data_IF_940468402966
#
_entry.id   IF_940468402966
#
_cell.length_a   1.000
_cell.length_b   1.000
_cell.length_c   1.000
_cell.angle_alpha   90.00
_cell.angle_beta   90.00
_cell.angle_gamma   90.00
#
_symmetry.space_group_name_H-M   'P 1'
#
loop_
_entity.id
_entity.type
_entity.pdbx_description
1 polymer ?
#
# COMPACT_ATOMS: atom_id res chain seq x y z
N UNK A 1 16.31 -10.96 7.37
CA UNK A 1 15.72 -9.92 6.92
C UNK A 1 14.76 -9.18 5.94
N UNK A 2 13.25 -9.05 6.65
CA UNK A 2 12.29 -8.93 5.89
C UNK A 2 12.75 -7.05 5.23
N UNK A 3 11.89 -7.40 3.90
CA UNK A 3 11.37 -6.03 3.67
C UNK A 3 10.07 -5.29 3.93
N UNK A 4 9.81 -4.09 3.85
CA UNK A 4 8.67 -3.46 4.03
C UNK A 4 8.64 -2.83 2.87
N UNK A 5 7.28 -3.11 2.25
CA UNK A 5 7.21 -2.66 0.61
C UNK A 5 5.83 -2.08 0.45
N UNK A 6 5.84 -0.64 0.44
CA UNK A 6 4.37 0.22 0.07
C UNK A 6 3.75 0.04 -1.24
N UNK A 7 2.87 -1.03 -1.27
CA UNK A 7 2.38 -1.41 -1.97
C UNK A 7 0.85 -0.15 -2.83
N UNK A 8 0.01 0.31 -3.43
CA UNK A 8 -0.47 1.42 -3.80
C UNK A 8 -0.66 1.28 -5.16
N UNK A 9 -2.35 1.98 -5.34
CA UNK A 9 -3.05 2.34 -6.62
C UNK A 9 -3.13 3.76 -6.25
N UNK A 10 -2.51 4.71 -7.31
CA UNK A 10 -2.63 6.22 -8.47
C UNK A 10 -3.00 6.65 -8.50
N UNK A 11 -3.64 7.58 -9.07
CA UNK A 11 -4.28 8.52 -9.98
C UNK A 11 -2.90 9.14 -10.53
N UNK A 12 -2.97 10.00 -11.77
CA UNK A 12 -2.07 10.41 -12.80
C UNK A 12 -1.07 11.67 -11.75
N UNK A 13 -2.54 12.43 -11.20
CA UNK A 13 -1.97 13.57 -9.85
C UNK A 13 -1.57 12.91 -8.33
N UNK A 14 -1.12 11.54 -7.82
CA UNK A 14 -0.98 10.65 -6.81
C UNK A 14 -1.60 10.93 -5.60
N UNK A 15 -3.04 10.91 -6.44
CA UNK A 15 -4.29 10.51 -5.08
C UNK A 15 -4.76 8.79 -4.68
N UNK A 16 -4.35 8.48 -3.61
CA UNK A 16 -4.37 7.08 -3.24
C UNK A 16 -5.81 6.86 -2.74
N UNK A 17 -6.33 7.61 -2.30
CA UNK A 17 -7.70 7.54 -1.75
C UNK A 17 -9.02 7.05 -2.32
N UNK A 18 -9.27 5.76 -1.80
CA UNK A 18 -11.20 5.03 -2.31
C UNK A 18 -10.48 4.80 -3.35
N UNK A 19 -9.45 3.85 -3.60
CA UNK A 19 -9.55 2.94 -5.54
C UNK A 19 -10.76 2.56 -5.88
N UNK A 20 -10.91 1.83 -4.96
CA UNK A 20 -11.93 0.11 -5.59
C UNK A 20 -13.13 0.38 -5.19
N UNK A 21 -13.76 1.34 -4.41
CA UNK A 21 -15.06 1.47 -4.48
C UNK A 21 -16.01 3.07 -4.10
N UNK A 22 -16.97 3.34 -4.56
CA UNK A 22 -17.70 4.49 -3.65
C UNK A 22 -17.45 4.95 -2.54
N UNK A 23 -17.43 3.72 -1.60
CA UNK A 23 -17.96 3.98 -0.09
C UNK A 23 -16.70 3.73 0.28
N UNK A 24 -15.84 3.31 -0.08
CA UNK A 24 -14.53 2.93 0.66
C UNK A 24 -13.60 3.67 1.54
N UNK A 25 -13.37 5.12 1.31
CA UNK A 25 -13.18 6.13 1.91
C UNK A 25 -13.60 7.35 1.87
N UNK A 26 -14.79 8.04 1.97
CA UNK A 26 -15.11 9.35 1.75
C UNK A 26 -14.65 10.38 2.90
N UNK A 27 -13.94 9.94 3.69
CA UNK A 27 -13.35 11.33 4.31
C UNK A 27 -12.48 12.49 3.75
N UNK A 28 -13.15 13.86 4.77
CA UNK A 28 -12.96 15.35 4.07
C UNK A 28 -13.56 15.55 2.39
N UNK A 29 -14.73 14.65 2.81
CA UNK A 29 -15.44 15.14 1.59
C UNK A 29 -15.51 14.32 0.24
N UNK A 30 -14.38 13.39 0.12
CA UNK A 30 -14.10 13.05 -1.18
C UNK A 30 -14.73 11.99 -1.77
N UNK A 31 -15.30 12.48 -3.22
CA UNK A 31 -16.51 11.99 -3.86
C UNK A 31 -16.26 11.12 -5.17
N UNK A 32 -14.75 10.85 -5.13
CA UNK A 32 -14.24 10.25 -6.33
C UNK A 32 -13.73 8.90 -6.08
N UNK A 33 -14.73 8.20 -5.23
CA UNK A 33 -14.05 6.45 -4.62
C UNK A 33 -14.53 5.83 -5.65
N UNK A 34 -14.06 4.96 -5.87
CA UNK A 34 -13.91 3.77 -7.39
C UNK A 34 -13.37 3.91 -7.90
N UNK A 35 -12.52 5.22 -8.22
CA UNK A 35 -11.93 5.61 -9.34
C UNK A 35 -10.90 4.85 -10.11
N UNK A 36 -10.13 3.87 -9.87
CA UNK A 36 -9.57 2.59 -10.14
C UNK A 36 -10.63 2.11 -11.58
N UNK A 37 -11.93 1.79 -11.02
CA UNK A 37 -12.49 0.92 -11.69
C UNK A 37 -12.53 0.82 -13.49
N UNK A 38 -13.26 2.21 -13.85
CA UNK A 38 -13.19 2.52 -15.06
C UNK A 38 -11.86 2.33 -16.16
N UNK A 39 -10.53 2.28 -14.97
CA UNK A 39 -9.10 2.52 -16.06
C UNK A 39 -8.32 1.38 -15.74
N UNK A 40 -9.00 0.08 -14.72
CA UNK A 40 -8.56 -1.01 -14.79
C UNK A 40 -8.35 -2.10 -15.52
N UNK A 41 -7.56 -2.78 -15.56
CA UNK A 41 -7.05 -4.18 -16.40
C UNK A 41 -6.57 -5.49 -16.19
N UNK A 42 -6.57 -6.53 -17.12
CA UNK A 42 -5.87 -7.39 -16.58
C UNK A 42 -4.15 -7.83 -16.10
N UNK A 43 -3.64 -6.64 -16.91
CA UNK A 43 -2.30 -6.72 -17.01
C UNK A 43 -1.82 -6.13 -15.26
N UNK A 44 -2.76 -5.20 -14.87
CA UNK A 44 -2.47 -4.35 -13.65
C UNK A 44 -3.06 -5.80 -12.60
N UNK A 45 -4.16 -6.39 -13.06
CA UNK A 45 -4.57 -7.37 -11.82
C UNK A 45 -2.63 -8.94 -11.71
N UNK A 46 -2.52 -8.95 -12.48
CA UNK A 46 -1.28 -9.98 -13.18
C UNK A 46 -0.14 -9.13 -12.32
N UNK A 47 0.05 -7.71 -12.48
CA UNK A 47 1.30 -7.49 -11.98
C UNK A 47 1.22 -7.34 -10.46
N UNK A 48 0.09 -6.80 -9.90
CA UNK A 48 -0.66 -6.30 -8.86
C UNK A 48 -0.45 -8.35 -7.67
N UNK A 49 -1.05 -9.18 -8.26
CA UNK A 49 -0.59 -10.90 -7.94
C UNK A 49 0.84 -11.28 -7.51
N UNK A 50 1.57 -10.68 -8.61
CA UNK A 50 3.13 -11.03 -8.64
C UNK A 50 3.75 -10.66 -7.39
N UNK A 51 3.22 -8.92 -6.90
CA UNK A 51 3.97 -8.25 -5.86
C UNK A 51 3.25 -8.98 -4.66
N UNK A 52 2.89 -9.90 -4.12
CA UNK A 52 2.74 -11.18 -3.24
C UNK A 52 3.26 -12.43 -3.32
N UNK A 53 3.90 -12.60 -4.07
CA UNK A 53 4.77 -14.02 -4.54
C UNK A 53 5.60 -14.41 -3.50
N UNK A 54 6.27 -12.79 -3.20
CA UNK A 54 7.52 -13.40 -1.95
C UNK A 54 7.06 -12.94 -0.37
N UNK A 55 5.48 -12.07 -0.63
CA UNK A 55 5.23 -11.80 1.00
C UNK A 55 4.39 -13.07 1.60
N UNK A 56 5.08 -12.48 2.99
CA UNK A 56 4.17 -13.39 3.95
C UNK A 56 3.27 -13.10 4.67
N UNK A 57 2.97 -11.51 4.71
CA UNK A 57 2.19 -10.95 5.59
C UNK A 57 2.14 -9.24 4.95
N UNK A 58 0.96 -8.82 5.60
CA UNK A 58 0.63 -7.27 5.45
C UNK A 58 0.81 -6.76 6.91
N UNK A 59 0.91 -5.35 6.42
CA UNK A 59 1.41 -4.13 7.61
C UNK A 59 0.03 -2.92 7.03
N UNK A 60 -0.89 -3.06 7.96
CA UNK A 60 -2.26 -2.04 7.70
C UNK A 60 -1.91 -0.95 8.73
N UNK A 61 -2.36 -0.02 8.40
CA UNK A 61 -3.16 0.80 9.56
C UNK A 61 -4.29 0.50 9.55
N UNK A 62 -5.61 1.31 10.92
CA UNK A 62 -6.67 1.08 11.55
C UNK A 62 -7.80 0.64 10.00
N UNK A 63 -8.13 2.37 9.38
CA UNK A 63 -9.16 1.97 8.70
C UNK A 63 -8.50 1.10 7.22
N UNK A 64 -7.46 0.93 6.71
CA UNK A 64 -7.56 -0.24 6.10
C UNK A 64 -7.68 -1.69 6.46
N UNK A 65 -7.69 -1.86 7.54
CA UNK A 65 -7.56 -2.69 8.29
C UNK A 65 -9.35 -2.87 8.48
N UNK A 66 -10.13 -2.31 8.76
CA UNK A 66 -11.21 -2.54 9.26
C UNK A 66 -11.90 -2.61 7.83
N UNK A 67 -11.97 -1.78 7.10
CA UNK A 67 -12.50 -2.28 5.69
C UNK A 67 -12.19 -3.83 5.01
N UNK A 68 -10.30 -3.98 5.07
CA UNK A 68 -10.58 -5.11 4.61
C UNK A 68 -11.40 -6.28 5.92
N UNK A 69 -10.94 -5.95 6.83
CA UNK A 69 -11.62 -7.06 7.70
C UNK A 69 -13.32 -6.99 7.11
N UNK A 70 -14.09 -6.63 6.87
CA UNK A 70 -15.38 -6.17 6.84
C UNK A 70 -15.71 -6.79 5.47
N UNK A 71 -14.72 -6.91 4.54
CA UNK A 71 -14.77 -7.48 3.04
C UNK A 71 -14.13 -8.59 3.07
N UNK A 72 -13.04 -9.32 3.22
CA UNK A 72 -12.37 -10.37 2.80
C UNK A 72 -12.89 -11.65 3.46
N UNK A 73 -13.16 -11.13 4.51
CA UNK A 73 -13.40 -13.11 4.90
C UNK A 73 -14.99 -13.61 4.64
N UNK A 74 -15.69 -12.81 3.91
CA UNK A 74 -16.91 -13.15 3.58
C UNK A 74 -16.77 -13.23 1.72
N UNK A 75 -15.89 -12.77 0.88
CA UNK A 75 -15.74 -12.45 -0.34
C UNK A 75 -15.27 -13.85 -0.85
N UNK A 76 -15.84 -13.64 -2.16
CA UNK A 76 -16.54 -14.60 -3.02
C UNK A 76 -14.72 -15.93 -2.78
N UNK A 77 -15.02 -16.84 -2.77
CA UNK A 77 -13.53 -18.27 -2.37
C UNK A 77 -13.54 -18.33 -4.04
N UNK A 78 -13.92 -18.04 -4.92
CA UNK A 78 -13.70 -18.48 -6.57
C UNK A 78 -12.80 -17.20 -6.73
N UNK A 79 -12.51 -15.92 -5.85
CA UNK A 79 -11.76 -15.20 -6.42
C UNK A 79 -10.25 -15.49 -5.94
N UNK A 80 -9.32 -15.56 -6.79
CA UNK A 80 -8.14 -16.07 -6.43
C UNK A 80 -7.22 -15.20 -5.12
N UNK A 81 -7.84 -14.02 -4.80
CA UNK A 81 -7.22 -12.78 -3.81
C UNK A 81 -7.84 -13.59 -2.34
N UNK A 82 -9.08 -13.99 -2.46
CA UNK A 82 -9.76 -14.33 -0.98
C UNK A 82 -8.98 -14.98 -0.43
N UNK A 83 -7.87 -16.62 -0.89
CA UNK A 83 -7.52 -17.25 0.33
C UNK A 83 -6.52 -16.59 0.29
N UNK A 84 -5.68 -15.73 -0.38
CA UNK A 84 -4.03 -15.27 -0.05
C UNK A 84 -4.31 -14.36 1.33
N UNK A 85 -5.37 -13.16 0.92
CA UNK A 85 -5.57 -12.46 1.81
C UNK A 85 -5.95 -12.76 3.33
N UNK A 86 -6.89 -13.63 3.29
CA UNK A 86 -7.59 -14.53 4.79
C UNK A 86 -5.96 -15.03 4.78
N UNK A 87 -5.04 -15.72 4.20
CA UNK A 87 -4.20 -16.41 4.56
C UNK A 87 -3.18 -16.02 5.39
N UNK A 88 -1.95 -14.89 4.56
CA UNK A 88 -1.91 -13.86 5.29
C UNK A 88 -1.52 -13.37 6.92
N UNK A 89 -0.17 -13.07 7.37
CA UNK A 89 -0.65 -12.50 8.58
C UNK A 89 -0.85 -11.16 8.30
N UNK A 90 -1.46 -10.38 9.46
CA UNK A 90 -1.70 -9.00 8.73
C UNK A 90 -1.43 -8.48 10.34
N UNK A 91 -0.49 -7.70 10.28
CA UNK A 91 0.28 -6.67 11.38
C UNK A 91 -0.42 -5.21 10.96
N UNK A 92 -1.10 -4.99 12.48
CA UNK A 92 -2.16 -3.96 12.84
C UNK A 92 -1.44 -2.93 13.33
N UNK A 93 -0.92 -1.22 12.96
CA UNK A 93 -0.89 -0.44 13.55
C UNK A 93 -2.04 0.46 13.81
N UNK A 94 -2.13 0.78 14.99
CA UNK A 94 -4.04 1.48 15.39
C UNK A 94 -3.16 2.00 17.05
N UNK A 95 -3.77 3.09 17.10
CA UNK A 95 -3.73 4.37 18.51
C UNK A 95 -4.94 3.84 18.97
N UNK A 96 -5.83 3.29 18.16
CA UNK A 96 -7.17 3.43 18.75
C UNK A 96 -7.79 1.58 19.06
N UNK A 97 -7.45 1.03 18.20
CA UNK A 97 -7.87 -0.38 18.37
C UNK A 97 -7.58 -0.78 19.49
N UNK A 98 -8.29 -1.86 20.36
CA UNK A 98 -7.84 -2.76 21.41
C UNK A 98 -7.48 -4.23 21.08
N UNK A 99 -8.11 -4.52 20.00
CA UNK A 99 -8.19 -6.01 19.66
C UNK A 99 -8.89 -6.19 17.81
N UNK A 100 -8.19 -7.29 17.77
CA UNK A 100 -8.11 -7.49 15.92
C UNK A 100 -8.87 -8.37 16.02
N UNK A 101 -10.25 -9.02 15.13
CA UNK A 101 -10.75 -10.01 14.79
C UNK A 101 -10.25 -10.85 14.10
N UNK A 102 -10.19 -10.37 12.57
CA UNK A 102 -9.57 -11.08 11.24
C UNK A 102 -8.83 -12.20 11.83
N UNK A 103 -8.64 -13.66 11.66
CA UNK A 103 -8.04 -14.30 11.56
C UNK A 103 -6.54 -13.98 10.90
N UNK A 104 -5.83 -14.30 11.26
CA UNK A 104 -3.87 -14.23 11.41
C UNK A 104 -4.01 -12.57 11.88
N UNK A 105 -4.74 -11.70 12.55
CA UNK A 105 -4.19 -10.55 12.34
C UNK A 105 -3.60 -10.25 14.03
N UNK A 106 -2.65 -9.24 14.07
CA UNK A 106 -2.28 -9.02 15.32
C UNK A 106 -2.06 -7.14 15.63
N UNK A 107 -2.34 -6.86 16.23
CA UNK A 107 -2.45 -5.40 17.24
C UNK A 107 -0.83 -5.40 16.94
N UNK A 108 -0.11 -4.16 16.79
CA UNK A 108 1.26 -3.52 17.16
C UNK A 108 1.42 -2.81 18.45
N UNK A 109 2.38 -3.05 19.03
CA UNK A 109 2.15 -2.53 20.67
C UNK A 109 2.95 -1.60 20.58
N UNK A 110 2.94 -0.39 21.60
CA UNK A 110 3.84 0.94 21.59
C UNK A 110 4.25 1.40 20.37
N UNK A 111 5.11 1.76 20.04
CA UNK A 111 6.03 2.93 19.20
C UNK A 111 5.89 2.23 17.75
N UNK A 112 5.08 2.61 16.42
CA UNK A 112 5.21 1.37 15.23
C UNK A 112 6.41 1.61 14.80
N UNK A 113 6.96 2.88 14.53
CA UNK A 113 8.67 2.91 13.63
C UNK A 113 9.00 1.37 14.31
N UNK A 114 9.61 1.66 15.82
CA UNK A 114 9.96 0.58 16.25
C UNK A 114 9.35 -1.23 16.36
N UNK A 115 8.04 -0.85 16.36
CA UNK A 115 7.28 -2.37 16.27
C UNK A 115 7.90 -3.05 14.74
N UNK A 116 8.05 -1.88 13.60
CA UNK A 116 8.16 -2.30 12.36
C UNK A 116 9.70 -2.72 11.88
N UNK A 117 10.78 -2.22 13.13
CA UNK A 117 12.19 -2.37 12.56
C UNK A 117 12.24 -3.88 13.45
N UNK A 118 11.60 -3.76 14.71
CA UNK A 118 11.50 -5.71 14.82
C UNK A 118 10.72 -6.83 14.32
N UNK A 119 9.94 -6.34 13.51
CA UNK A 119 9.50 -7.57 12.26
C UNK A 119 10.55 -7.24 11.47
N UNK A 120 11.10 -6.24 10.75
CA UNK A 120 11.93 -6.13 9.61
C UNK A 120 13.50 -7.33 9.95
N UNK A 121 13.66 -6.92 11.16
CA UNK A 121 14.87 -7.87 11.84
C UNK A 121 14.05 -9.64 12.03
N UNK A 122 13.12 -9.86 11.93
CA UNK A 122 12.45 -11.21 12.19
C UNK A 122 12.87 -11.80 10.73
N UNK A 123 12.80 -13.44 10.88
CA UNK A 123 12.54 -14.27 10.08
C UNK A 123 10.87 -13.92 8.94
N UNK A 124 11.49 -14.18 8.17
CA UNK A 124 10.26 -14.59 6.75
C UNK A 124 10.12 -14.02 5.75
N UNK A 125 9.23 -13.95 4.84
CA UNK A 125 9.20 -12.92 3.49
C UNK A 125 8.98 -12.03 3.49
N UNK A 126 8.79 -10.99 2.58
CA UNK A 126 8.14 -9.60 2.26
C UNK A 126 6.88 -9.30 3.13
N UNK A 127 6.83 -7.78 3.96
CA UNK A 127 5.71 -6.95 4.33
C UNK A 127 5.18 -6.27 3.26
N UNK A 128 4.03 -6.68 3.01
CA UNK A 128 3.27 -5.28 2.35
C UNK A 128 2.26 -4.40 2.98
N UNK A 129 2.69 -3.09 2.78
CA UNK A 129 1.79 -2.36 3.50
C UNK A 129 1.19 -2.18 2.35
N UNK A 130 -0.47 -2.18 1.93
CA UNK A 130 -1.23 -1.69 1.63
C UNK A 130 -2.08 -0.83 1.44
N UNK A 131 -2.53 -0.03 0.91
CA UNK A 131 -3.24 1.23 1.43
C UNK A 131 -2.66 2.17 2.58
N UNK A 132 -3.23 2.31 3.35
CA UNK A 132 -2.82 3.43 4.80
C UNK A 132 -1.85 4.52 4.50
N UNK A 133 -2.22 5.61 4.20
CA UNK A 133 -1.18 6.50 3.83
C UNK A 133 -0.56 7.16 4.66
N UNK A 134 -1.25 7.17 5.92
CA UNK A 134 -0.74 8.20 6.85
C UNK A 134 0.51 7.40 7.34
N UNK A 135 0.47 5.65 7.55
CA UNK A 135 1.14 4.63 7.75
C UNK A 135 2.37 4.68 7.28
N UNK A 136 2.15 4.43 5.96
CA UNK A 136 2.96 4.77 4.94
C UNK A 136 3.96 5.83 4.80
N UNK A 137 3.36 7.05 5.00
CA UNK A 137 4.34 8.52 5.63
C UNK A 137 4.91 8.36 6.34
N UNK A 138 4.39 7.84 7.95
CA UNK A 138 5.53 7.45 9.09
C UNK A 138 6.42 6.70 8.35
N UNK A 139 6.95 5.52 8.02
CA UNK A 139 7.40 4.08 7.61
C UNK A 139 8.47 5.03 6.84
N UNK A 140 8.26 6.05 5.68
CA UNK A 140 9.13 6.91 4.76
C UNK A 140 9.82 7.86 5.90
N UNK A 141 9.17 8.38 6.61
CA UNK A 141 9.71 9.58 7.40
C UNK A 141 10.82 8.85 8.44
N UNK A 142 10.86 7.61 9.06
CA UNK A 142 11.65 6.72 9.42
C UNK A 142 12.65 5.70 8.33
N UNK A 143 12.58 5.81 7.63
CA UNK A 143 14.00 5.22 6.74
C UNK A 143 12.86 3.74 6.52
N UNK A 144 12.10 3.47 6.76
CA UNK A 144 12.30 2.06 7.04
C UNK A 144 10.96 1.28 5.66
N UNK A 145 11.13 2.31 5.24
CA UNK A 145 10.38 1.71 3.33
C UNK A 145 11.47 1.17 2.44
N UNK A 146 11.76 -0.29 2.11
CA UNK A 146 12.62 -0.67 1.15
C UNK A 146 12.60 -0.70 -0.34
N UNK A 147 10.66 -0.62 -0.11
CA UNK A 147 10.92 -0.64 -2.02
C UNK A 147 8.97 0.02 -2.33
N UNK A 148 8.91 0.53 -3.24
CA UNK A 148 7.89 1.24 -3.64
C UNK A 148 7.07 0.20 -5.00
N UNK A 149 5.99 -0.19 -4.72
CA UNK A 149 5.25 -1.21 -6.08
C UNK A 149 4.51 -0.45 -6.30
N UNK A 150 3.92 0.72 -7.15
CA UNK A 150 2.93 1.59 -7.48
C UNK A 150 2.24 1.59 -9.13
N UNK A 151 1.02 1.39 -8.69
CA UNK A 151 0.28 1.59 -9.84
C UNK A 151 -0.68 2.67 -10.52
N UNK A 152 -0.29 3.42 -11.28
CA UNK A 152 -0.18 4.72 -12.09
C UNK A 152 -1.28 4.71 -12.98
N UNK A 153 -2.46 4.70 -12.57
CA UNK A 153 -3.75 5.34 -13.27
C UNK A 153 -3.69 6.50 -14.32
N UNK A 154 -4.18 6.22 -15.36
CA UNK A 154 -4.24 7.44 -16.41
C UNK A 154 -5.44 8.41 -16.11
N UNK A 155 -5.83 8.66 -14.49
CA UNK A 155 -6.88 9.49 -14.23
C UNK A 155 -6.22 10.51 -13.17
N UNK A 156 -7.03 11.78 -13.37
CA UNK A 156 -6.58 12.89 -12.50
C UNK A 156 -8.02 13.38 -12.00
N UNK A 157 -8.03 13.39 -10.44
CA UNK A 157 -9.07 13.33 -9.78
C UNK A 157 -8.91 14.81 -8.80
N UNK A 158 -8.12 15.01 -8.96
CA UNK A 158 -7.71 17.04 -8.53
C UNK A 158 -7.87 16.89 -6.72
N UNK A 159 -8.55 16.33 -6.04
CA UNK A 159 -8.79 16.39 -4.22
C UNK A 159 -8.28 15.32 -3.96
N UNK A 160 -7.91 14.59 -2.43
CA UNK A 160 -8.02 13.19 -1.66
C UNK A 160 -6.49 13.15 -1.25
N UNK A 161 -6.43 11.91 -0.58
CA UNK A 161 -5.07 11.68 0.45
C UNK A 161 -4.15 11.28 -0.81
N UNK A 162 -2.79 11.53 -0.67
CA UNK A 162 -1.54 11.68 -1.63
C UNK A 162 -0.35 10.65 -0.96
N UNK A 163 -0.18 9.39 -1.70
CA UNK A 163 1.13 9.23 -1.43
C UNK A 163 2.14 9.66 -0.59
N UNK A 164 2.84 11.14 -1.45
CA UNK A 164 3.48 11.55 -1.23
C UNK A 164 2.75 12.93 -0.63
N UNK A 165 2.78 13.01 0.13
CA UNK A 165 1.60 14.43 0.85
C UNK A 165 2.90 15.59 1.04
N UNK A 166 2.37 17.01 1.28
CA UNK A 166 3.14 17.93 1.63
C UNK A 166 3.68 17.50 2.74
N UNK A 167 5.24 17.99 2.71
CA UNK A 167 6.11 17.57 3.64
C UNK A 167 6.96 16.04 4.07
N UNK A 168 6.93 15.39 2.67
CA UNK A 168 7.14 13.87 2.37
C UNK A 168 8.27 14.46 2.46
N UNK A 169 9.88 13.53 2.58
CA UNK A 169 11.04 13.75 3.10
C UNK A 169 11.56 13.30 1.67
N UNK A 170 12.52 14.43 0.68
CA UNK A 170 13.01 14.09 -0.72
C UNK A 170 13.69 13.07 -0.18
N UNK A 171 13.69 12.26 -1.38
CA UNK A 171 14.20 11.17 -1.03
C UNK A 171 14.09 10.34 -3.07
N UNK A 172 15.70 10.17 -3.49
CA UNK A 172 15.86 9.75 -4.90
C UNK A 172 15.03 8.48 -4.77
N UNK A 173 15.08 7.87 -6.06
CA UNK A 173 14.32 6.75 -6.02
C UNK A 173 15.02 5.85 -7.69
N UNK A 174 15.82 4.90 -7.52
CA UNK A 174 16.32 4.10 -8.32
C UNK A 174 15.17 3.11 -8.98
N UNK A 175 14.82 3.21 -9.97
CA UNK A 175 13.69 2.36 -10.86
C UNK A 175 14.37 0.71 -11.04
N UNK A 176 13.89 -0.15 -10.41
CA UNK A 176 14.00 -1.55 -10.46
C UNK A 176 13.22 -2.01 -11.85
N UNK A 177 12.03 -1.70 -11.96
CA UNK A 177 11.38 -1.97 -13.13
C UNK A 177 9.83 -0.99 -13.66
N UNK A 178 9.56 -0.63 -14.76
CA UNK A 178 8.30 0.08 -15.36
C UNK A 178 8.02 -0.34 -16.67
N UNK A 179 6.72 -0.78 -16.46
CA UNK A 179 6.28 -1.38 -17.83
C UNK A 179 4.86 -0.22 -17.85
N UNK A 180 4.33 0.06 -18.78
CA UNK A 180 3.01 0.26 -19.23
C UNK A 180 1.97 -0.69 -20.14
N UNK A 181 0.63 -1.10 -19.32
CA UNK A 181 -0.01 -1.69 -19.29
C UNK A 181 -1.07 -0.76 -20.78
N UNK A 182 -1.59 -2.12 -21.84
CA UNK A 182 -2.65 -1.88 -22.91
C UNK A 182 -3.34 -0.29 -22.23
N UNK A 183 -3.85 -0.74 -21.33
CA UNK A 183 -5.24 0.28 -20.54
C UNK A 183 -4.12 2.34 -20.18
N UNK A 184 -3.29 1.86 -20.12
CA UNK A 184 -2.40 3.32 -20.28
C UNK A 184 -1.31 3.05 -19.04
N UNK A 185 -2.04 2.20 -17.89
CA UNK A 185 -1.37 2.27 -16.34
C UNK A 185 0.11 2.18 -16.72
N UNK A 186 0.74 2.54 -15.49
CA UNK A 186 2.20 2.75 -15.26
C UNK A 186 2.13 2.09 -14.27
N UNK A 187 2.81 0.54 -14.38
CA UNK A 187 3.41 0.09 -12.90
C UNK A 187 4.73 0.28 -13.07
N UNK A 188 5.57 0.76 -11.58
CA UNK A 188 6.64 0.61 -11.23
C UNK A 188 6.95 0.27 -10.11
N UNK A 189 7.86 -0.27 -10.55
CA UNK A 189 8.97 -0.70 -8.90
C UNK A 189 10.04 -0.06 -8.41
N UNK A 190 10.32 0.78 -7.46
CA UNK A 190 11.33 1.47 -7.33
C UNK A 190 11.99 1.41 -6.02
N UNK A 191 13.26 1.80 -5.38
CA UNK A 191 13.79 1.64 -4.56
C UNK A 191 14.62 2.95 -3.92
N UNK A 192 14.31 3.85 -2.69
CA UNK A 192 14.90 4.21 -2.09
C UNK A 192 16.46 4.29 -2.66
N UNK A 193 17.23 5.43 -3.00
CA UNK A 193 18.50 5.84 -3.48
C UNK A 193 19.14 6.87 -2.45
N UNK A 194 19.03 7.38 -1.50
CA UNK A 194 19.30 8.51 -0.75
C UNK A 194 18.53 9.53 -1.21
N UNK A 195 19.35 10.76 -0.66
CA UNK A 195 18.73 12.19 -1.18
C UNK A 195 19.03 12.10 -2.50
N UNK A 196 17.82 13.49 -3.16
CA UNK A 196 18.56 13.99 -4.20
C UNK A 196 19.32 14.37 -4.71
N UNK A 197 20.02 14.56 -5.45
CA UNK A 197 21.32 15.04 -6.11
C UNK A 197 21.20 16.37 -6.72
N UNK A 198 21.10 17.65 -6.23
CA UNK A 198 20.91 18.65 -7.06
C UNK A 198 22.15 19.42 -7.68
N UNK A 199 23.12 18.92 -7.29
CA UNK A 199 24.55 19.56 -8.12
C UNK A 199 24.72 18.95 -9.92
N UNK A 200 24.29 17.95 -9.67
CA UNK A 200 24.66 17.02 -11.06
C UNK A 200 23.82 17.45 -12.41
N UNK A 201 24.01 18.74 -12.52
CA UNK A 201 23.42 19.21 -14.09
C UNK A 201 24.55 19.68 -14.60
#
# INVERSE_FOLDING_TARGET
MRRIIVCTFLTLDGVMQAPGGPDEDAEGGFEHGGWQRPVDDEEVGTAVAGWYERSDAMLLGRKTYESFASYWPTADPADPFTDRMNGMHKYVASRTLTSVEWRNSTLLEGDVAEAVRRLKASDGGDINVVGSGDLAQTLMRHGLVDEYRLTIHPVIVGTGKRLFADGAIPTALAPVGVSTTKGGTVVGVYRPAGEPDHDSY
#
